data_IF_290099555828
#
_entry.id   IF_290099555828
#
_cell.length_a   1.000
_cell.length_b   1.000
_cell.length_c   1.000
_cell.angle_alpha   90.00
_cell.angle_beta   90.00
_cell.angle_gamma   90.00
#
_symmetry.space_group_name_H-M   'P 1'
#
loop_
_entity.id
_entity.type
_entity.pdbx_description
1 polymer ?
#
# COMPACT_ATOMS: atom_id res chain seq x y z
N UNK A 1 -15.10 36.88 5.58
CA UNK A 1 -14.70 35.88 6.73
C UNK A 1 -14.60 35.05 5.80
N UNK A 2 -13.39 34.18 4.96
CA UNK A 2 -13.56 32.68 3.83
C UNK A 2 -13.61 31.66 5.04
N UNK A 3 -14.94 31.07 4.88
CA UNK A 3 -14.45 29.42 5.47
C UNK A 3 -13.58 28.78 5.08
N UNK A 4 -12.71 28.37 5.73
CA UNK A 4 -12.22 27.28 5.51
C UNK A 4 -12.64 25.62 5.41
N UNK A 5 -12.44 25.83 4.10
CA UNK A 5 -13.11 24.36 3.44
C UNK A 5 -12.11 23.17 4.05
N UNK A 6 -12.62 22.38 4.95
CA UNK A 6 -11.99 21.60 5.71
C UNK A 6 -12.27 20.19 5.07
N UNK A 7 -10.67 20.19 3.85
CA UNK A 7 -10.57 18.58 3.39
C UNK A 7 -10.40 17.87 4.42
N UNK A 8 -11.10 16.79 3.77
CA UNK A 8 -11.38 15.48 4.62
C UNK A 8 -9.55 14.75 4.84
N UNK A 9 -9.00 15.00 5.74
CA UNK A 9 -7.82 14.24 6.25
C UNK A 9 -7.47 12.46 5.94
N UNK A 10 -8.18 12.05 4.96
CA UNK A 10 -8.34 10.41 4.14
C UNK A 10 -7.59 10.47 3.31
N UNK A 11 -6.66 11.16 3.01
CA UNK A 11 -5.50 10.97 1.79
C UNK A 11 -4.69 9.96 2.84
N UNK A 12 -4.40 8.95 2.81
CA UNK A 12 -3.02 8.37 3.03
C UNK A 12 -2.00 9.09 1.82
N UNK A 13 -1.05 9.94 2.81
CA UNK A 13 -0.01 10.73 2.49
C UNK A 13 1.18 9.88 1.65
N UNK A 14 0.81 8.81 1.14
CA UNK A 14 1.66 7.84 0.39
C UNK A 14 2.45 9.05 -0.50
N UNK A 15 4.08 9.23 -0.49
CA UNK A 15 4.24 9.46 -1.62
C UNK A 15 4.22 8.34 -2.79
N UNK A 16 3.66 8.87 -4.06
CA UNK A 16 3.84 7.73 -5.11
C UNK A 16 5.28 7.27 -5.30
N UNK A 17 5.73 6.23 -5.24
CA UNK A 17 6.67 5.81 -5.91
C UNK A 17 6.73 4.52 -7.13
N UNK A 18 7.99 4.71 -7.79
CA UNK A 18 7.82 3.81 -8.79
C UNK A 18 8.80 2.53 -8.00
N UNK A 19 8.17 1.32 -8.01
CA UNK A 19 8.82 0.33 -8.15
C UNK A 19 9.21 -0.79 -9.29
N UNK A 20 10.47 -1.83 -9.51
CA UNK A 20 10.58 -2.47 -10.66
C UNK A 20 9.76 -4.17 -9.79
N UNK A 21 8.69 -4.42 -10.59
CA UNK A 21 8.30 -6.23 -9.80
C UNK A 21 8.84 -6.94 -11.29
N UNK A 22 8.93 -8.22 -10.73
CA UNK A 22 9.03 -8.96 -11.99
C UNK A 22 7.67 -9.75 -12.21
N UNK A 23 7.33 -9.93 -13.28
CA UNK A 23 5.47 -10.46 -14.05
C UNK A 23 5.58 -11.30 -12.63
N UNK A 24 6.15 -12.54 -12.42
CA UNK A 24 5.56 -12.96 -11.77
C UNK A 24 4.83 -12.52 -10.21
N UNK A 25 5.85 -11.46 -9.50
CA UNK A 25 5.93 -10.79 -8.24
C UNK A 25 4.72 -10.14 -8.55
N UNK A 26 4.19 -9.27 -9.38
CA UNK A 26 3.12 -8.56 -9.87
C UNK A 26 1.96 -9.16 -9.69
N UNK A 27 2.07 -10.22 -10.43
CA UNK A 27 0.88 -11.58 -10.65
C UNK A 27 0.50 -11.50 -8.84
N UNK A 28 1.86 -12.03 -8.26
CA UNK A 28 1.27 -12.77 -6.65
C UNK A 28 0.68 -10.96 -5.99
N UNK A 29 1.13 -9.80 -6.02
CA UNK A 29 0.67 -8.79 -5.52
C UNK A 29 -0.69 -8.27 -5.85
N UNK A 30 -0.74 -8.63 -7.46
CA UNK A 30 -2.34 -8.40 -7.84
C UNK A 30 -3.65 -9.55 -7.90
N UNK A 31 -2.95 -10.44 -7.07
CA UNK A 31 -3.62 -11.70 -6.31
C UNK A 31 -4.40 -11.27 -4.80
N UNK A 32 -2.80 -10.87 -4.25
CA UNK A 32 -3.17 -10.84 -2.69
C UNK A 32 -4.04 -9.26 -1.98
N UNK A 33 -3.93 -8.10 -3.58
CA UNK A 33 -4.43 -7.53 -3.45
C UNK A 33 -6.24 -7.09 -4.13
N UNK A 34 -6.59 -8.40 -4.46
CA UNK A 34 -7.90 -8.47 -5.57
C UNK A 34 -8.07 -7.51 -6.54
N UNK A 35 -7.03 -7.34 -7.40
CA UNK A 35 -6.22 -6.74 -8.57
C UNK A 35 -5.96 -5.79 -8.27
N UNK A 36 -5.59 -5.17 -6.62
CA UNK A 36 -4.43 -3.73 -6.36
C UNK A 36 -3.20 -4.50 -6.04
N UNK A 37 -2.52 -3.89 -6.97
CA UNK A 37 -0.82 -4.49 -6.78
C UNK A 37 -0.62 -3.63 -5.61
N UNK A 38 -0.75 -2.41 -5.41
CA UNK A 38 -0.37 -1.85 -4.05
C UNK A 38 -0.95 -1.81 -3.38
N UNK A 39 -2.38 -2.83 -2.84
CA UNK A 39 -3.02 -3.27 -1.68
C UNK A 39 -1.94 -4.80 -1.39
N UNK A 40 -1.75 -5.54 -2.66
CA UNK A 40 -1.16 -6.72 -2.11
C UNK A 40 0.58 -6.46 -1.25
N UNK A 41 0.77 -5.72 -2.12
CA UNK A 41 2.11 -4.96 -1.31
C UNK A 41 2.24 -5.17 -0.04
N UNK A 42 1.32 -3.70 0.40
CA UNK A 42 0.80 -4.01 2.22
C UNK A 42 0.80 -4.86 2.81
N UNK A 43 -0.19 -5.87 2.26
CA UNK A 43 -0.68 -7.16 2.95
C UNK A 43 0.53 -7.67 3.20
N UNK A 44 1.45 -7.96 2.11
CA UNK A 44 2.35 -8.33 2.20
C UNK A 44 3.66 -7.76 2.92
N UNK A 45 3.70 -6.71 2.69
CA UNK A 45 4.76 -6.06 3.90
C UNK A 45 4.52 -6.52 5.68
N UNK A 46 3.07 -5.92 5.86
CA UNK A 46 2.40 -6.59 6.94
C UNK A 46 2.53 -7.81 7.62
N UNK A 47 2.55 -8.83 6.62
CA UNK A 47 2.40 -10.04 7.03
C UNK A 47 4.29 -10.26 7.43
N UNK A 48 4.94 -9.49 6.40
CA UNK A 48 6.06 -9.85 6.96
C UNK A 48 6.89 -9.56 8.14
N UNK A 49 6.30 -8.18 8.59
CA UNK A 49 6.54 -7.31 9.55
C UNK A 49 6.31 -8.00 11.35
N UNK A 50 4.80 -8.59 10.62
CA UNK A 50 4.40 -9.67 12.01
C UNK A 50 5.27 -10.47 12.37
N UNK A 51 5.38 -11.26 11.02
CA UNK A 51 6.37 -12.61 11.34
C UNK A 51 7.77 -12.15 11.84
N UNK A 52 8.59 -10.82 11.74
CA UNK A 52 9.81 -10.46 12.14
C UNK A 52 10.20 -10.01 13.44
N UNK A 53 8.69 -9.44 14.41
CA UNK A 53 8.68 -8.93 15.40
C UNK A 53 8.46 -10.02 16.56
N UNK A 54 9.23 -10.57 16.18
CA UNK A 54 9.65 -12.20 17.36
C UNK A 54 10.99 -11.97 17.56
N UNK A 55 11.62 -10.85 17.62
CA UNK A 55 13.04 -10.24 17.81
C UNK A 55 13.20 -10.05 19.45
#
# INVERSE_FOLDING_TARGET
>A
MLDEIAWPATGQSGRRTNIYLSDENRVIAERLGDGNVSEGIRIALAQAAANTGGH
#
